data_IF_869069493320
#
_entry.id   IF_869069493320
#
_cell.length_a   1.000
_cell.length_b   1.000
_cell.length_c   1.000
_cell.angle_alpha   90.00
_cell.angle_beta   90.00
_cell.angle_gamma   90.00
#
_symmetry.space_group_name_H-M   'P 1'
#
loop_
_entity.id
_entity.type
_entity.pdbx_description
1 polymer ?
#
# COMPACT_ATOMS: atom_id res chain seq x y z
N UNK A 1 -10.13 -17.07 15.45
CA UNK A 1 -10.71 -16.62 14.70
C UNK A 1 -10.32 -16.95 13.15
N UNK A 2 -11.20 -17.86 12.55
CA UNK A 2 -10.45 -18.06 10.84
C UNK A 2 -11.14 -17.00 9.67
N UNK A 3 -10.70 -16.37 8.83
CA UNK A 3 -10.86 -15.16 8.67
C UNK A 3 -10.10 -15.23 7.01
N UNK A 4 -11.00 -15.18 5.73
CA UNK A 4 -10.14 -15.14 4.66
C UNK A 4 -9.56 -13.83 4.23
N UNK A 5 -8.18 -14.26 3.72
CA UNK A 5 -7.27 -12.78 4.18
C UNK A 5 -7.06 -12.28 2.88
N UNK A 6 -8.16 -12.38 2.09
CA UNK A 6 -8.19 -11.11 0.75
C UNK A 6 -8.57 -9.77 1.46
N UNK A 7 -9.52 -10.12 1.94
CA UNK A 7 -10.13 -8.27 2.46
C UNK A 7 -8.66 -7.25 2.79
N UNK A 8 -7.43 -7.90 3.07
CA UNK A 8 -6.13 -7.38 3.58
C UNK A 8 -5.36 -6.69 2.59
N UNK A 9 -4.93 -7.04 1.50
CA UNK A 9 -4.65 -6.70 -0.18
C UNK A 9 -6.02 -5.40 -0.34
N UNK A 10 -7.35 -5.57 -0.28
CA UNK A 10 -8.14 -4.93 -0.75
C UNK A 10 -8.54 -3.92 -0.35
N UNK A 11 -8.27 -3.75 1.08
CA UNK A 11 -8.34 -2.33 2.20
C UNK A 11 -7.16 -1.52 1.56
N UNK A 12 -6.12 -1.77 0.79
CA UNK A 12 -4.99 -0.97 0.45
C UNK A 12 -5.74 -0.42 -0.79
N UNK A 13 -6.05 -1.54 -1.44
CA UNK A 13 -6.53 -1.16 -2.84
C UNK A 13 -7.82 -0.57 -3.47
N UNK A 14 -8.64 -0.50 -2.11
CA UNK A 14 -9.76 -0.08 -2.14
C UNK A 14 -10.20 1.69 -2.55
N UNK A 15 -8.97 2.38 -2.12
CA UNK A 15 -8.91 3.94 -2.11
C UNK A 15 -8.78 3.84 -4.46
N UNK A 16 -7.80 3.32 -4.24
CA UNK A 16 -7.00 3.04 -5.35
C UNK A 16 -8.21 3.01 -6.79
N UNK A 17 -9.22 1.73 -6.61
CA UNK A 17 -10.26 1.22 -7.22
C UNK A 17 -11.03 2.76 -7.13
N UNK A 18 -11.49 3.61 -5.97
CA UNK A 18 -12.85 3.99 -5.95
C UNK A 18 -12.44 5.59 -7.35
N UNK A 19 -11.07 5.37 -7.57
CA UNK A 19 -10.40 6.76 -8.04
C UNK A 19 -10.07 6.02 -9.66
N UNK A 20 -9.69 5.05 -9.76
CA UNK A 20 -10.05 4.26 -11.42
C UNK A 20 -11.17 4.24 -11.89
N UNK A 21 -12.11 3.96 -11.00
CA UNK A 21 -13.59 4.00 -11.07
C UNK A 21 -14.51 4.49 -11.49
N UNK A 22 -14.01 6.26 -11.22
CA UNK A 22 -14.20 7.51 -11.15
C UNK A 22 -13.92 8.36 -12.53
N UNK A 23 -12.05 7.67 -12.74
CA UNK A 23 -11.20 8.78 -13.74
C UNK A 23 -10.39 8.30 -14.88
N UNK A 24 -11.04 6.96 -14.76
CA UNK A 24 -10.19 5.85 -15.62
C UNK A 24 -8.90 5.40 -15.28
N UNK A 25 -7.97 5.14 -15.71
CA UNK A 25 -6.02 4.71 -15.46
C UNK A 25 -6.05 5.75 -15.47
N UNK A 26 -5.10 6.53 -14.24
CA UNK A 26 -4.27 7.37 -14.07
C UNK A 26 -3.16 7.20 -14.16
N UNK A 27 -2.57 5.89 -15.00
CA UNK A 27 -1.04 5.62 -15.09
C UNK A 27 -0.60 4.86 -16.51
N UNK A 28 -0.13 5.05 -17.59
CA UNK A 28 0.40 4.47 -19.12
C UNK A 28 1.11 3.36 -18.09
N UNK A 29 1.56 2.15 -18.72
CA UNK A 29 2.11 1.25 -18.03
C UNK A 29 3.32 1.64 -18.45
N UNK A 30 4.03 1.85 -16.90
CA UNK A 30 5.50 2.00 -16.95
C UNK A 30 6.86 0.99 -16.70
N UNK A 31 6.96 0.77 -18.62
CA UNK A 31 7.80 -0.58 -18.54
C UNK A 31 9.60 -0.22 -18.01
N UNK A 32 9.54 0.02 -16.97
CA UNK A 32 10.47 0.13 -16.51
C UNK A 32 10.65 -1.12 -15.46
N UNK A 33 11.73 -1.77 -15.29
CA UNK A 33 12.41 -3.25 -14.21
C UNK A 33 11.39 -2.75 -12.99
N UNK A 34 11.41 -1.74 -12.50
CA UNK A 34 10.93 -1.47 -10.93
C UNK A 34 9.06 -0.46 -11.67
N UNK A 35 8.80 -0.82 -12.14
CA UNK A 35 7.00 -1.01 -12.47
C UNK A 35 6.70 -2.50 -12.52
N UNK A 36 7.57 -3.12 -13.48
CA UNK A 36 7.49 -5.06 -13.43
C UNK A 36 7.76 -4.96 -12.23
N UNK A 37 8.51 -4.64 -11.51
CA UNK A 37 8.39 -5.33 -9.50
C UNK A 37 7.34 -4.61 -8.84
N UNK A 38 6.58 -4.05 -8.93
CA UNK A 38 5.73 -3.54 -8.31
C UNK A 38 4.69 -4.01 -8.44
N UNK A 39 4.11 -4.24 -9.95
CA UNK A 39 3.11 -5.01 -10.62
C UNK A 39 3.18 -6.56 -10.19
N UNK A 40 4.16 -7.17 -10.49
CA UNK A 40 4.30 -8.42 -9.88
C UNK A 40 3.85 -8.64 -8.36
N UNK A 41 4.64 -7.79 -7.70
CA UNK A 41 4.47 -8.01 -6.37
C UNK A 41 3.24 -7.56 -5.75
N UNK A 42 2.49 -7.00 -6.61
CA UNK A 42 1.18 -6.18 -6.23
C UNK A 42 0.36 -7.53 -6.30
N UNK A 43 0.58 -8.30 -7.70
CA UNK A 43 -0.45 -9.16 -8.13
C UNK A 43 -0.39 -10.65 -6.91
N UNK A 44 0.82 -10.79 -6.97
CA UNK A 44 1.36 -11.84 -6.41
C UNK A 44 0.74 -11.76 -4.33
N UNK A 45 0.67 -10.57 -3.84
CA UNK A 45 0.28 -10.70 -2.67
C UNK A 45 -1.04 -10.69 -2.51
N UNK A 46 -1.62 -10.02 -3.93
CA UNK A 46 -3.06 -10.07 -4.11
C UNK A 46 -3.81 -11.91 -4.36
N UNK A 47 -2.97 -12.71 -4.78
CA UNK A 47 -3.30 -13.63 -5.21
C UNK A 47 -3.17 -14.77 -4.07
N UNK A 48 -1.79 -14.53 -3.67
CA UNK A 48 -1.43 -15.47 -2.61
C UNK A 48 -2.56 -15.25 -1.17
N UNK A 49 -3.15 -13.72 -0.68
CA UNK A 49 -4.14 -13.44 0.26
C UNK A 49 -5.46 -13.94 -0.26
N UNK A 50 -6.11 -15.29 -1.18
CA UNK A 50 -6.72 -15.86 -1.57
C UNK A 50 -7.14 -17.12 -0.74
N UNK A 51 -5.43 -17.95 -1.02
CA UNK A 51 -5.05 -18.95 -0.51
C UNK A 51 -4.88 -18.93 1.29
N UNK A 52 -4.08 -18.19 1.88
CA UNK A 52 -4.26 -18.04 3.39
C UNK A 52 -5.33 -17.69 3.86
N UNK A 53 -5.42 -17.89 5.25
CA UNK A 53 -6.42 -17.95 6.17
C UNK A 53 -6.03 -16.85 7.57
N UNK A 54 -6.16 -15.50 8.08
CA UNK A 54 -6.03 -15.41 9.24
C UNK A 54 -5.93 -16.39 10.40
N UNK A 55 -5.22 -16.57 10.91
CA UNK A 55 -5.25 -17.33 12.39
C UNK A 55 -4.29 -16.27 13.38
N UNK A 56 -5.03 -15.94 13.85
CA UNK A 56 -4.11 -15.37 15.84
C UNK A 56 -4.22 -16.36 16.35
N UNK A 57 -2.74 -16.70 16.76
CA UNK A 57 -2.62 -17.63 17.78
C UNK A 57 -2.01 -17.24 19.03
N UNK A 58 -1.10 -15.92 18.98
CA UNK A 58 -0.17 -15.71 19.71
C UNK A 58 -0.71 -14.22 20.45
N UNK A 59 -0.06 -13.77 20.87
CA UNK A 59 0.58 -12.46 21.73
C UNK A 59 0.70 -11.61 20.71
N UNK A 60 1.70 -11.79 19.76
CA UNK A 60 2.78 -11.34 18.78
C UNK A 60 1.73 -10.90 17.44
N UNK A 61 0.32 -12.31 17.22
CA UNK A 61 -0.15 -11.20 16.40
C UNK A 61 -1.37 -10.84 16.46
N UNK A 62 -1.73 -10.76 18.38
CA UNK A 62 -2.62 -9.34 18.08
C UNK A 62 -1.80 -7.82 18.06
N UNK A 63 -0.55 -8.18 18.35
CA UNK A 63 0.21 -7.05 18.11
C UNK A 63 0.42 -6.76 16.72
N UNK A 64 0.23 -7.38 15.98
CA UNK A 64 0.50 -6.95 14.78
C UNK A 64 -0.84 -6.76 14.52
N UNK A 65 -1.67 -7.57 14.26
CA UNK A 65 -2.97 -6.92 14.06
C UNK A 65 -3.50 -5.38 14.70
N UNK A 66 -3.36 -4.96 15.30
CA UNK A 66 -3.39 -3.47 16.11
C UNK A 66 -2.63 -2.83 15.57
N UNK A 67 -1.38 -3.10 15.14
CA UNK A 67 -0.37 -2.31 14.23
C UNK A 67 -1.06 -2.11 13.29
N UNK A 68 -1.59 -3.08 12.86
CA UNK A 68 -2.22 -3.34 10.71
C UNK A 68 -3.71 -2.77 10.94
N UNK A 69 -4.15 -2.45 11.95
CA UNK A 69 -5.16 -1.48 12.37
C UNK A 69 -4.85 -0.05 11.97
N UNK A 70 -3.80 0.21 13.05
CA UNK A 70 -3.72 1.67 13.26
C UNK A 70 -2.93 2.22 11.65
N UNK A 71 -1.88 1.32 11.37
CA UNK A 71 -1.21 1.85 9.82
C UNK A 71 -2.75 1.97 8.87
N UNK A 72 -3.52 0.82 8.99
CA UNK A 72 -4.33 1.30 7.97
C UNK A 72 -5.35 2.53 8.33
N UNK A 73 -5.84 3.20 9.49
CA UNK A 73 -6.49 4.29 9.52
C UNK A 73 -5.31 5.50 9.50
N UNK A 74 -3.87 5.07 9.46
CA UNK A 74 -3.31 6.38 9.23
C UNK A 74 -4.02 6.63 7.53
N UNK A 75 -3.23 5.51 6.90
CA UNK A 75 -3.39 5.13 5.58
C UNK A 75 -4.78 5.93 4.73
N UNK A 76 -6.12 6.14 5.62
CA UNK A 76 -7.05 6.08 5.21
C UNK A 76 -7.17 7.77 5.36
N UNK A 77 -6.68 8.57 6.82
CA UNK A 77 -6.13 9.70 6.98
C UNK A 77 -5.85 10.50 6.11
N UNK A 78 -4.38 10.07 4.91
CA UNK A 78 -4.02 10.22 3.87
C UNK A 78 -4.82 10.67 2.34
N UNK A 79 -6.01 9.70 2.65
CA UNK A 79 -6.93 9.32 1.53
C UNK A 79 -7.58 10.84 1.56
N UNK A 80 -8.46 10.67 2.84
CA UNK A 80 -9.52 11.66 3.33
C UNK A 80 -8.46 13.05 3.19
N UNK A 81 -7.45 13.19 3.59
CA UNK A 81 -6.95 14.89 2.99
C UNK A 81 -6.46 14.91 1.50
N UNK A 82 -6.26 13.81 0.91
CA UNK A 82 -6.21 13.88 -0.97
C UNK A 82 -7.57 14.29 -1.22
N UNK A 83 -8.76 13.66 -0.80
CA UNK A 83 -10.38 14.52 -1.13
C UNK A 83 -10.38 15.28 -0.96
N UNK A 84 -10.35 15.74 0.61
CA UNK A 84 -11.16 17.21 0.74
C UNK A 84 -10.16 18.35 0.15
N UNK A 85 -8.69 17.88 -0.13
CA UNK A 85 -8.09 19.10 -0.67
C UNK A 85 -7.66 19.10 -2.11
N UNK A 86 -8.84 18.95 -2.85
CA UNK A 86 -9.15 19.21 -4.00
C UNK A 86 -8.78 17.82 -5.19
N UNK A 87 -8.30 17.11 -4.34
CA UNK A 87 -7.64 15.75 -5.19
C UNK A 87 -6.51 16.23 -6.00
N UNK A 88 -5.28 17.04 -5.53
CA UNK A 88 -4.06 17.43 -6.09
C UNK A 88 -3.13 16.01 -5.32
N UNK A 89 -2.87 15.58 -7.21
CA UNK A 89 -1.47 14.51 -7.04
C UNK A 89 -0.50 14.80 -5.72
N UNK A 90 -0.19 15.94 -5.74
CA UNK A 90 0.91 16.07 -5.01
C UNK A 90 0.57 15.51 -3.37
N UNK A 91 -0.55 15.72 -2.65
CA UNK A 91 -0.97 15.43 -1.65
C UNK A 91 -1.02 13.95 -1.10
N UNK A 92 -0.68 13.08 -2.27
CA UNK A 92 -0.74 11.00 -2.18
C UNK A 92 0.73 11.64 -1.89
N UNK A 93 1.84 12.21 -1.49
CA UNK A 93 3.03 11.68 -1.79
C UNK A 93 3.62 12.87 -0.79
N UNK A 94 3.06 14.13 -0.34
CA UNK A 94 3.52 14.61 0.71
C UNK A 94 3.40 14.55 2.20
N UNK A 95 4.72 14.67 2.35
CA UNK A 95 5.34 14.60 3.73
C UNK A 95 4.44 14.38 4.95
N UNK A 96 3.77 13.39 5.90
CA UNK A 96 3.04 14.05 7.06
C UNK A 96 3.91 13.65 8.40
N UNK A 97 4.01 14.68 8.58
CA UNK A 97 5.39 14.78 9.68
C UNK A 97 6.98 14.42 9.76
N UNK A 98 7.34 13.59 9.57
CA UNK A 98 8.72 12.71 10.05
C UNK A 98 8.84 11.50 8.57
N UNK A 99 7.37 10.97 8.24
CA UNK A 99 7.36 10.15 6.52
C UNK A 99 8.04 10.84 5.52
N UNK A 100 8.38 10.57 4.97
CA UNK A 100 8.46 11.42 3.63
C UNK A 100 7.77 11.13 2.81
N UNK A 101 7.29 9.58 2.41
CA UNK A 101 6.39 9.27 1.82
C UNK A 101 5.29 8.42 2.35
N UNK A 102 4.32 9.07 3.27
CA UNK A 102 4.08 8.07 4.13
C UNK A 102 3.21 7.14 3.41
N UNK A 103 2.01 7.42 2.37
CA UNK A 103 1.09 6.38 1.56
C UNK A 103 1.91 5.27 1.38
N UNK A 104 2.91 5.43 1.16
CA UNK A 104 3.46 3.77 0.39
C UNK A 104 4.16 2.92 1.90
N UNK A 105 5.03 3.92 2.83
CA UNK A 105 5.70 2.91 3.51
C UNK A 105 4.33 2.35 4.60
N UNK A 106 3.10 3.44 4.96
CA UNK A 106 2.28 2.67 6.08
C UNK A 106 1.71 1.24 5.09
N UNK A 107 1.44 1.70 3.60
CA UNK A 107 0.80 0.32 2.86
C UNK A 107 1.91 -0.60 2.74
N UNK A 108 3.02 -0.63 3.19
CA UNK A 108 4.23 -1.90 3.03
C UNK A 108 4.58 -1.68 4.39
N UNK A 109 4.50 -1.34 5.35
CA UNK A 109 4.21 -1.66 6.63
C UNK A 109 3.07 -3.05 7.21
N UNK A 110 2.40 -1.97 6.33
CA UNK A 110 0.84 -3.40 6.43
C UNK A 110 0.84 -4.35 6.14
N UNK A 111 1.51 -4.77 5.12
CA UNK A 111 1.40 -5.74 4.21
C UNK A 111 2.77 -6.59 5.06
N UNK A 112 3.56 -6.31 5.21
CA UNK A 112 5.00 -6.79 5.71
C UNK A 112 4.07 -7.46 7.59
N UNK A 113 3.32 -6.88 7.95
CA UNK A 113 2.57 -6.90 9.22
C UNK A 113 1.57 -8.53 9.01
N UNK A 114 1.01 -8.75 7.91
CA UNK A 114 0.34 -9.35 7.17
C UNK A 114 1.05 -10.59 6.90
N UNK A 115 2.22 -10.59 6.22
CA UNK A 115 3.00 -11.44 6.10
C UNK A 115 3.64 -12.58 7.65
N UNK A 116 3.41 -11.81 8.72
CA UNK A 116 3.74 -12.40 10.40
C UNK A 116 2.03 -13.06 10.37
N UNK A 117 1.25 -12.15 10.06
CA UNK A 117 -0.42 -12.98 11.03
C UNK A 117 -0.71 -13.85 10.18
N UNK A 118 -0.31 -14.12 8.64
CA UNK A 118 -0.40 -15.34 7.75
C UNK A 118 0.32 -16.55 7.45
N UNK A 119 1.87 -16.16 8.88
CA UNK A 119 3.18 -17.02 8.71
C UNK A 119 3.45 -17.51 7.24
N UNK A 120 3.71 -16.70 6.42
CA UNK A 120 3.97 -17.21 5.16
C UNK A 120 5.17 -16.00 4.78
N UNK A 121 5.93 -17.28 4.01
CA UNK A 121 7.22 -16.69 3.78
C UNK A 121 7.12 -16.12 2.30
N UNK A 122 6.37 -16.49 1.79
CA UNK A 122 5.89 -16.21 -0.15
C UNK A 122 5.22 -15.13 0.30
N UNK A 123 4.30 -15.04 1.24
CA UNK A 123 3.81 -13.18 1.72
C UNK A 123 4.89 -12.50 1.68
N UNK A 124 5.62 -12.74 2.54
CA UNK A 124 6.80 -12.17 2.79
C UNK A 124 7.84 -11.55 1.78
N UNK A 125 8.13 -12.31 0.86
CA UNK A 125 8.53 -12.29 -0.59
C UNK A 125 8.54 -11.50 -1.35
N UNK A 126 6.88 -11.64 -1.55
CA UNK A 126 5.93 -10.79 -2.38
C UNK A 126 5.84 -9.35 -1.80
N UNK A 127 5.84 -8.73 -0.70
CA UNK A 127 5.53 -7.95 0.02
C UNK A 127 7.00 -7.11 -0.24
N UNK A 128 8.48 -7.78 -0.12
CA UNK A 128 9.40 -7.47 -0.11
C UNK A 128 9.89 -6.97 -1.58
N UNK A 129 9.00 -7.69 -3.11
CA UNK A 129 9.06 -7.46 -4.13
C UNK A 129 8.33 -6.49 -4.48
N UNK A 130 7.44 -6.03 -3.74
CA UNK A 130 6.38 -5.09 -4.29
C UNK A 130 6.90 -3.42 -3.62
N UNK A 131 7.57 -3.73 -2.29
CA UNK A 131 8.56 -2.78 -1.15
C UNK A 131 9.63 -2.05 -2.52
N UNK A 132 10.16 -3.14 -3.18
CA UNK A 132 11.46 -2.49 -3.58
C UNK A 132 10.80 -1.93 -5.18
N UNK A 133 10.12 -2.33 -5.84
CA UNK A 133 9.19 -1.45 -7.03
C UNK A 133 8.38 -0.47 -6.36
N UNK A 134 7.73 -0.06 -5.77
CA UNK A 134 6.88 0.92 -5.11
C UNK A 134 7.27 2.03 -4.56
N UNK A 135 8.21 1.69 -3.47
CA UNK A 135 8.80 3.00 -3.01
C UNK A 135 9.39 4.06 -4.07
N UNK A 136 10.39 3.18 -4.53
CA UNK A 136 11.24 4.30 -5.91
C UNK A 136 10.69 5.07 -6.92
N UNK A 137 9.39 4.65 -6.83
CA UNK A 137 8.37 4.99 -8.24
C UNK A 137 7.55 5.35 -7.22
N UNK A 138 7.21 5.95 -6.15
CA UNK A 138 6.56 6.55 -5.04
C UNK A 138 7.59 8.32 -5.25
N UNK A 139 9.01 8.20 -4.64
CA UNK A 139 9.88 8.83 -4.50
C UNK A 139 9.82 9.86 -5.89
N UNK A 140 10.07 8.91 -7.35
CA UNK A 140 9.89 9.65 -8.70
C UNK A 140 8.90 10.33 -8.77
N UNK A 141 7.57 9.59 -8.08
CA UNK A 141 6.35 10.50 -8.33
C UNK A 141 6.39 12.12 -7.66
N UNK A 142 6.93 11.54 -6.51
CA UNK A 142 7.08 13.10 -5.44
C UNK A 142 8.12 14.19 -6.20
N UNK A 143 9.04 13.54 -6.27
CA UNK A 143 10.05 13.86 -6.67
C UNK A 143 9.46 15.37 -8.37
N UNK A 144 8.87 14.47 -8.89
CA UNK A 144 8.21 14.75 -10.13
C UNK A 144 6.96 16.10 -9.73
N UNK A 145 6.09 15.87 -8.96
CA UNK A 145 5.19 16.41 -8.21
C UNK A 145 5.87 17.50 -7.77
N UNK A 146 6.76 17.62 -6.96
CA UNK A 146 6.65 18.89 -6.04
C UNK A 146 7.69 20.13 -7.59
N UNK A 147 8.59 19.31 -8.28
CA UNK A 147 8.95 20.32 -9.55
C UNK A 147 8.27 20.85 -10.44
N UNK A 148 6.35 19.87 -10.77
CA UNK A 148 5.48 21.16 -11.00
C UNK A 148 4.68 22.05 -10.44
N UNK A 149 5.24 22.61 -8.93
CA UNK A 149 4.16 23.27 -8.14
C UNK A 149 4.22 24.50 -8.34
N UNK A 150 3.84 25.51 -8.78
CA UNK A 150 4.62 27.08 -9.19
C UNK A 150 4.76 27.55 -7.73
N UNK A 151 5.94 28.75 -8.01
CA UNK A 151 6.32 29.24 -6.85
C UNK A 151 5.52 30.18 -5.89
#
# INVERSE_FOLDING_TARGET
MFAPSFFIPLAVLAPSLLIFLGRGPITSPNRSVLGAMESIGRLSVFFLSIFYLVAIKDLLDVIAAAVMGVLLILYYLCWIRYFRKGREEILLYQPLGFLPIPMALLTIGYLLLSAVILDSVLMLISTLLFAAGHIPLQWKAYRKAQLKKPA
#
